data_IF_648709503097
#
_entry.id   IF_648709503097
#
_cell.length_a   1.000
_cell.length_b   1.000
_cell.length_c   1.000
_cell.angle_alpha   90.00
_cell.angle_beta   90.00
_cell.angle_gamma   90.00
#
_symmetry.space_group_name_H-M   'P 1'
#
loop_
_entity.id
_entity.type
_entity.pdbx_description
1 polymer ?
#
# COMPACT_ATOMS: atom_id res chain seq x y z
N UNK A 1 21.71 12.73 38.84
CA UNK A 1 22.03 12.90 37.57
C UNK A 1 21.52 11.66 36.60
N UNK A 2 20.34 11.22 36.18
CA UNK A 2 20.75 10.52 35.32
C UNK A 2 21.14 11.56 33.73
N UNK A 3 22.08 11.34 33.44
CA UNK A 3 23.43 12.17 33.23
C UNK A 3 22.40 12.52 31.46
N UNK A 4 22.50 13.91 31.28
CA UNK A 4 21.63 14.57 29.57
C UNK A 4 22.77 13.53 28.70
N UNK A 5 23.26 12.88 28.60
CA UNK A 5 23.97 11.60 27.40
C UNK A 5 22.91 10.77 27.64
N UNK A 6 22.68 9.78 28.62
CA UNK A 6 21.36 8.93 28.67
C UNK A 6 20.21 9.32 28.11
N UNK A 7 19.64 10.68 28.65
CA UNK A 7 18.52 11.72 27.45
C UNK A 7 18.57 11.26 26.31
N UNK A 8 19.72 11.92 26.15
CA UNK A 8 20.12 11.99 24.25
C UNK A 8 19.80 10.49 23.54
N UNK A 9 20.58 9.84 24.20
CA UNK A 9 21.14 8.35 23.65
C UNK A 9 19.41 7.70 23.80
N UNK A 10 18.98 7.81 24.81
CA UNK A 10 17.03 6.99 25.03
C UNK A 10 16.19 8.28 23.93
N UNK A 11 16.24 9.58 23.40
CA UNK A 11 15.67 10.43 22.21
C UNK A 11 16.32 9.68 21.00
N UNK A 12 17.77 9.60 20.44
CA UNK A 12 18.31 8.47 19.46
C UNK A 12 17.77 7.48 19.34
N UNK A 13 17.85 6.77 20.80
CA UNK A 13 17.57 5.38 20.27
C UNK A 13 16.00 5.00 19.82
N UNK A 14 15.14 6.00 19.98
CA UNK A 14 13.47 5.67 20.39
C UNK A 14 13.27 6.90 18.70
N UNK A 15 13.84 7.86 18.34
CA UNK A 15 14.15 7.82 16.83
C UNK A 15 14.34 6.91 16.07
N UNK A 16 15.21 6.27 15.78
CA UNK A 16 15.71 5.64 15.37
C UNK A 16 14.83 4.18 14.96
N UNK A 17 14.32 4.08 16.31
CA UNK A 17 12.96 2.48 15.94
C UNK A 17 11.77 2.89 15.76
N UNK A 18 11.56 4.68 15.74
CA UNK A 18 10.57 5.13 14.75
C UNK A 18 10.73 5.13 13.32
N UNK A 19 11.38 5.35 12.78
CA UNK A 19 12.48 5.09 11.58
C UNK A 19 12.21 3.87 11.09
N UNK A 20 12.63 2.88 12.20
CA UNK A 20 12.75 1.10 11.61
C UNK A 20 11.47 0.33 11.85
N UNK A 21 10.26 1.45 12.13
CA UNK A 21 8.46 0.68 12.17
C UNK A 21 8.03 1.49 11.31
N UNK A 22 8.30 2.98 10.25
CA UNK A 22 7.43 3.00 9.55
C UNK A 22 8.38 2.85 8.33
N UNK A 23 9.47 2.25 8.02
CA UNK A 23 9.80 1.85 6.81
C UNK A 23 9.69 0.45 7.17
N UNK A 24 9.40 -0.55 8.07
CA UNK A 24 8.72 -2.10 8.00
C UNK A 24 7.26 -1.74 7.50
N UNK A 25 6.72 -0.69 8.02
CA UNK A 25 5.02 -0.46 7.45
C UNK A 25 5.28 -0.07 6.13
N UNK A 26 5.69 0.94 5.77
CA UNK A 26 5.74 1.10 4.31
C UNK A 26 6.01 -0.36 3.20
N UNK A 27 7.06 -0.79 3.47
CA UNK A 27 7.66 -2.04 3.10
C UNK A 27 6.57 -3.23 2.84
N UNK A 28 5.83 -3.26 3.84
CA UNK A 28 4.62 -4.52 4.41
C UNK A 28 3.32 -4.14 3.95
N UNK A 29 2.95 -2.52 3.95
CA UNK A 29 1.85 -2.60 3.69
C UNK A 29 1.88 -1.58 2.31
N UNK A 30 2.29 -0.65 2.26
CA UNK A 30 2.00 0.30 0.96
C UNK A 30 3.11 -0.16 -0.56
N UNK A 31 4.18 -0.09 -0.11
CA UNK A 31 5.34 -1.21 -1.08
C UNK A 31 4.85 -2.07 -2.35
N UNK A 32 3.90 -3.16 -1.71
CA UNK A 32 3.27 -4.11 -2.51
C UNK A 32 2.07 -3.60 -3.40
N UNK A 33 1.71 -2.44 -2.92
CA UNK A 33 0.47 -1.72 -4.00
C UNK A 33 0.88 -0.72 -4.94
N UNK A 34 2.12 -0.25 -4.54
CA UNK A 34 2.92 0.79 -5.72
C UNK A 34 3.28 0.17 -6.65
N UNK A 35 3.83 -1.51 -6.14
CA UNK A 35 4.36 -2.33 -7.56
C UNK A 35 3.44 -2.66 -8.43
N UNK A 36 2.34 -3.29 -7.20
CA UNK A 36 1.50 -3.92 -8.24
C UNK A 36 0.48 -2.57 -9.41
N UNK A 37 0.57 -1.32 -8.81
CA UNK A 37 -0.28 -0.34 -9.77
C UNK A 37 1.31 0.24 -11.15
N UNK A 38 2.68 -0.27 -10.60
CA UNK A 38 3.45 -0.31 -11.89
C UNK A 38 3.23 -1.55 -12.34
N UNK A 39 3.00 -2.54 -12.15
CA UNK A 39 2.67 -3.83 -12.70
C UNK A 39 0.85 -3.12 -13.62
N UNK A 40 0.23 -2.99 -13.38
CA UNK A 40 -0.96 -2.59 -13.96
C UNK A 40 -0.48 -1.94 -14.73
N UNK A 41 -0.01 -0.60 -14.70
CA UNK A 41 0.72 0.46 -16.27
C UNK A 41 1.43 -0.30 -16.74
N UNK A 42 2.06 -1.63 -16.58
CA UNK A 42 2.88 -2.24 -17.18
C UNK A 42 1.94 -3.06 -18.50
N UNK A 43 1.28 -3.59 -18.14
CA UNK A 43 0.14 -4.02 -18.41
C UNK A 43 -0.71 -3.70 -19.49
N UNK A 44 -0.94 -2.38 -19.30
CA UNK A 44 -2.01 -1.51 -19.91
C UNK A 44 -0.86 -1.36 -21.22
N UNK A 45 0.30 -0.77 -20.88
CA UNK A 45 1.21 -0.76 -22.20
C UNK A 45 1.74 -2.13 -22.92
N UNK A 46 1.67 -3.27 -22.79
CA UNK A 46 2.04 -4.56 -22.66
C UNK A 46 1.03 -4.76 -24.58
N UNK A 47 2.28 -5.17 -24.95
CA UNK A 47 1.66 -5.45 -26.89
C UNK A 47 1.50 -7.17 -27.32
N UNK A 48 1.82 -7.56 -26.44
CA UNK A 48 1.63 -9.36 -26.36
C UNK A 48 0.67 -9.53 -25.52
N UNK A 49 -0.56 -10.47 -25.70
CA UNK A 49 -0.99 -11.07 -24.26
C UNK A 49 0.01 -11.66 -23.69
N UNK A 50 0.93 -12.39 -23.40
CA UNK A 50 1.87 -13.24 -23.08
C UNK A 50 2.48 -11.90 -21.85
N UNK A 51 2.94 -10.68 -22.35
CA UNK A 51 3.58 -9.79 -21.72
C UNK A 51 2.28 -9.24 -20.85
N UNK A 52 1.15 -8.89 -20.86
CA UNK A 52 0.19 -8.39 -20.37
C UNK A 52 -0.89 -9.64 -19.16
N UNK A 53 -0.37 -11.01 -19.61
CA UNK A 53 -0.74 -11.94 -18.40
C UNK A 53 0.51 -12.20 -17.35
N UNK A 54 1.55 -12.11 -17.75
CA UNK A 54 2.71 -12.32 -16.64
C UNK A 54 2.89 -10.83 -15.68
N UNK A 55 2.69 -9.29 -16.09
CA UNK A 55 2.25 -8.25 -15.55
C UNK A 55 1.14 -8.51 -14.43
N UNK A 56 0.08 -9.02 -15.31
CA UNK A 56 -1.45 -8.88 -14.41
C UNK A 56 -1.04 -10.01 -12.87
N UNK A 57 -0.42 -10.80 -13.75
CA UNK A 57 0.02 -11.84 -12.37
C UNK A 57 0.83 -11.22 -11.85
N UNK A 58 1.58 -10.78 -11.54
CA UNK A 58 2.79 -9.90 -10.70
C UNK A 58 1.97 -8.94 -9.79
N UNK A 59 1.10 -8.50 -10.36
CA UNK A 59 0.01 -7.04 -9.62
C UNK A 59 -0.64 -8.21 -8.58
N UNK A 60 -1.68 -9.27 -9.21
CA UNK A 60 -2.44 -10.19 -8.65
C UNK A 60 -1.61 -10.78 -7.35
N UNK A 61 -0.49 -10.70 -7.09
CA UNK A 61 0.43 -11.22 -6.73
C UNK A 61 0.77 -10.19 -5.34
N UNK A 62 1.12 -9.17 -5.62
CA UNK A 62 1.13 -8.09 -5.14
C UNK A 62 -0.14 -7.48 -4.30
N UNK A 63 -0.98 -7.37 -5.08
CA UNK A 63 -2.58 -6.91 -4.16
C UNK A 63 -2.65 -7.86 -3.03
N UNK A 64 -3.33 -7.36 -1.59
CA UNK A 64 -4.32 -8.09 -0.90
C UNK A 64 -5.25 -8.83 -1.39
N UNK A 65 -5.54 -9.88 -1.08
CA UNK A 65 -6.47 -10.74 -1.77
C UNK A 65 -7.81 -11.00 -1.27
N UNK A 66 -7.92 -10.09 0.03
CA UNK A 66 -9.24 -9.93 0.33
C UNK A 66 -9.44 -8.50 1.12
N UNK A 67 -10.52 -8.05 1.55
CA UNK A 67 -10.83 -7.07 2.59
C UNK A 67 -10.77 -5.83 1.81
N UNK A 68 -11.21 -4.95 2.53
CA UNK A 68 -11.77 -3.24 2.42
C UNK A 68 -10.89 -2.45 3.03
N UNK A 69 -9.46 -1.52 2.46
CA UNK A 69 -9.28 -0.84 3.73
C UNK A 69 -9.70 0.37 3.82
N UNK A 70 -11.46 0.81 3.02
CA UNK A 70 -12.34 1.45 3.43
C UNK A 70 -13.31 1.42 4.84
N UNK A 71 -12.53 1.52 5.67
CA UNK A 71 -13.35 1.15 7.30
C UNK A 71 -14.44 2.16 7.55
N UNK A 72 -14.38 3.09 6.89
CA UNK A 72 -15.67 3.92 7.59
C UNK A 72 -16.96 3.52 6.27
N UNK A 73 -17.09 3.82 5.15
CA UNK A 73 -18.06 3.30 3.78
C UNK A 73 -17.28 2.24 3.19
N UNK A 74 -16.83 1.00 3.37
CA UNK A 74 -16.71 0.41 2.39
C UNK A 74 -17.62 0.32 0.69
N UNK A 75 -16.48 0.42 -0.42
CA UNK A 75 -17.74 0.20 -1.76
C UNK A 75 -16.94 -0.88 -2.26
N UNK A 76 -17.43 -1.58 -3.35
CA UNK A 76 -17.72 -2.84 -4.18
C UNK A 76 -16.02 -2.22 -4.88
N UNK A 77 -16.05 -0.96 -5.47
CA UNK A 77 -14.70 -0.67 -5.97
C UNK A 77 -13.41 -0.67 -5.00
N UNK A 78 -13.42 -0.57 -4.18
CA UNK A 78 -12.13 -0.48 -2.82
C UNK A 78 -12.04 -1.85 -2.28
N UNK A 79 -13.12 -2.66 -2.73
CA UNK A 79 -12.57 -4.29 -2.17
C UNK A 79 -11.82 -5.39 -2.72
N UNK A 80 -10.66 -5.65 -2.48
CA UNK A 80 -10.02 -6.27 -2.56
C UNK A 80 -10.13 -8.14 -3.58
N UNK A 81 -10.98 -7.93 -2.67
CA UNK A 81 -11.51 -9.60 -2.78
C UNK A 81 -11.74 -9.18 -4.41
N UNK A 82 -13.01 -8.54 -5.13
CA UNK A 82 -13.49 -8.08 -6.21
C UNK A 82 -12.41 -7.85 -7.23
N UNK A 83 -11.14 -6.86 -6.96
CA UNK A 83 -10.31 -6.58 -7.71
C UNK A 83 -9.45 -7.86 -8.14
N UNK A 84 -9.13 -9.11 -7.14
CA UNK A 84 -8.74 -9.97 -7.45
C UNK A 84 -9.53 -10.81 -8.41
N UNK A 85 -10.32 -11.02 -8.32
CA UNK A 85 -11.25 -11.52 -9.29
C UNK A 85 -11.32 -11.11 -10.48
N UNK A 86 -11.35 -9.83 -10.46
CA UNK A 86 -11.51 -9.21 -11.98
C UNK A 86 -9.92 -9.44 -12.47
N UNK A 87 -9.31 -9.26 -11.73
CA UNK A 87 -7.74 -9.95 -12.86
C UNK A 87 -7.47 -11.14 -12.79
N UNK A 88 -7.99 -11.93 -12.10
CA UNK A 88 -8.50 -13.41 -12.61
C UNK A 88 -9.39 -13.48 -14.19
N UNK A 89 -10.30 -13.15 -14.13
CA UNK A 89 -11.04 -12.89 -15.55
C UNK A 89 -10.17 -12.07 -16.37
N UNK A 90 -9.50 -11.30 -15.92
CA UNK A 90 -8.80 -10.40 -17.13
C UNK A 90 -7.51 -11.59 -17.72
N UNK A 91 -6.80 -12.33 -16.69
CA UNK A 91 -6.08 -13.25 -16.77
C UNK A 91 -6.57 -14.43 -17.95
N UNK A 92 -8.10 -14.79 -17.32
CA UNK A 92 -8.33 -15.75 -18.53
C UNK A 92 -9.01 -14.99 -20.06
N UNK A 93 -9.56 -13.88 -20.12
CA UNK A 93 -9.55 -12.88 -21.31
C UNK A 93 -8.55 -13.58 -22.10
N UNK A 94 -7.13 -12.71 -21.48
CA UNK A 94 -5.69 -12.71 -22.46
C UNK A 94 -6.14 -14.33 -22.97
N UNK A 95 -6.03 -15.30 -22.01
CA UNK A 95 -5.73 -16.36 -22.38
C UNK A 95 -6.57 -16.46 -23.61
N UNK A 96 -7.70 -16.51 -23.68
CA UNK A 96 -8.57 -15.83 -24.78
C UNK A 96 -8.47 -15.92 -26.11
N UNK A 97 -8.03 -14.51 -25.65
CA UNK A 97 -7.48 -14.05 -27.20
C UNK A 97 -5.81 -14.34 -27.49
N UNK A 98 -5.05 -15.16 -26.78
CA UNK A 98 -3.49 -15.40 -27.33
C UNK A 98 -3.61 -16.35 -28.50
N UNK A 99 -4.80 -17.01 -28.72
CA UNK A 99 -5.02 -18.11 -29.80
C UNK A 99 -5.24 -17.29 -30.95
N UNK A 100 -6.22 -15.99 -31.32
CA UNK A 100 -6.07 -15.35 -32.32
C UNK A 100 -5.16 -14.90 -32.97
N UNK A 101 -5.36 -14.46 -34.14
CA UNK A 101 -4.13 -13.86 -34.74
C UNK A 101 -3.83 -12.27 -34.20
N UNK A 102 -2.59 -12.50 -34.67
CA UNK A 102 -2.30 -10.54 -33.70
C UNK A 102 -2.77 -9.51 -34.84
N UNK A 103 -3.16 -9.70 -35.80
CA UNK A 103 -3.47 -8.85 -36.73
C UNK A 103 -5.02 -8.66 -37.01
N UNK A 104 -5.73 -9.50 -36.37
CA UNK A 104 -7.02 -9.90 -36.56
C UNK A 104 -8.24 -8.60 -35.84
N UNK A 105 -9.07 -8.07 -36.15
CA UNK A 105 -9.86 -6.87 -35.67
C UNK A 105 -10.03 -7.61 -34.25
N UNK A 106 -10.77 -8.89 -34.29
CA UNK A 106 -11.23 -9.69 -32.81
C UNK A 106 -9.85 -9.68 -32.16
N UNK A 107 -8.63 -10.17 -31.88
CA UNK A 107 -7.73 -9.73 -31.55
C UNK A 107 -7.16 -8.30 -31.09
N UNK A 108 -7.09 -7.36 -32.26
CA UNK A 108 -7.25 -6.22 -31.35
C UNK A 108 -8.10 -5.40 -30.69
N UNK A 109 -9.21 -5.78 -30.89
CA UNK A 109 -10.67 -5.41 -30.35
C UNK A 109 -10.62 -5.97 -28.21
N UNK A 110 -10.55 -7.20 -28.29
CA UNK A 110 -10.26 -8.12 -27.16
C UNK A 110 -9.03 -7.38 -26.47
N UNK A 111 -7.90 -6.55 -27.07
CA UNK A 111 -6.51 -6.62 -26.28
C UNK A 111 -6.89 -5.09 -25.95
N UNK A 112 -7.71 -4.55 -26.50
CA UNK A 112 -8.37 -2.97 -25.81
C UNK A 112 -9.80 -3.05 -24.88
N UNK A 113 -10.09 -4.13 -25.27
CA UNK A 113 -11.12 -4.25 -23.88
C UNK A 113 -10.41 -4.46 -22.73
N UNK A 114 -9.46 -5.63 -22.70
CA UNK A 114 -8.64 -6.18 -21.55
C UNK A 114 -7.47 -4.46 -20.67
N UNK A 115 -7.39 -3.84 -21.95
CA UNK A 115 -6.98 -2.68 -21.52
C UNK A 115 -7.05 -1.45 -20.96
N UNK A 116 -8.71 -1.58 -21.16
CA UNK A 116 -9.89 -0.90 -20.22
C UNK A 116 -10.10 -1.47 -19.25
N UNK A 117 -10.10 -2.51 -19.23
CA UNK A 117 -10.34 -3.58 -17.43
C UNK A 117 -8.88 -2.94 -16.92
N UNK A 118 -8.11 -3.08 -17.41
CA UNK A 118 -7.13 -2.71 -16.11
C UNK A 118 -6.99 -1.66 -16.17
N UNK A 119 -7.54 -0.77 -16.64
CA UNK A 119 -7.37 0.67 -16.32
C UNK A 119 -8.59 1.13 -15.06
N UNK A 120 -9.49 0.70 -15.44
CA UNK A 120 -10.45 0.36 -14.17
C UNK A 120 -10.39 0.15 -12.96
N UNK A 121 -9.70 -1.12 -12.68
CA UNK A 121 -8.86 -1.90 -12.02
C UNK A 121 -7.57 -1.05 -10.99
N UNK A 122 -6.63 -0.35 -12.20
CA UNK A 122 -5.89 0.92 -11.34
C UNK A 122 -6.46 1.84 -10.94
N UNK A 123 -7.41 2.58 -11.21
CA UNK A 123 -8.00 3.47 -10.69
C UNK A 123 -8.86 2.84 -9.41
N UNK A 124 -9.45 1.69 -9.47
CA UNK A 124 -9.77 0.97 -7.93
C UNK A 124 -9.08 1.10 -6.76
N UNK A 125 -7.86 0.81 -7.18
CA UNK A 125 -6.61 0.81 -6.28
C UNK A 125 -6.35 1.62 -5.69
N UNK A 126 -6.15 2.86 -6.86
CA UNK A 126 -5.93 4.19 -6.39
C UNK A 126 -6.70 4.74 -5.42
N UNK A 127 -8.19 3.96 -5.88
CA UNK A 127 -9.18 4.83 -4.46
C UNK A 127 -8.85 4.51 -3.41
N UNK A 128 -8.26 3.30 -2.64
CA UNK A 128 -8.09 2.72 -2.01
C UNK A 128 -6.93 3.03 -1.08
N UNK A 129 -5.93 4.08 -2.13
CA UNK A 129 -4.32 3.97 -1.21
C UNK A 129 -4.73 5.37 0.05
N UNK A 130 -5.66 6.19 -0.07
CA UNK A 130 -5.81 6.98 1.11
C UNK A 130 -6.08 6.32 2.47
N UNK A 131 -6.78 4.94 2.44
CA UNK A 131 -7.13 4.52 3.51
C UNK A 131 -6.03 3.37 3.98
N UNK A 132 -5.19 3.08 2.98
CA UNK A 132 -4.36 2.13 3.38
C UNK A 132 -3.06 3.05 4.22
N UNK A 133 -3.04 4.46 4.11
CA UNK A 133 -2.42 4.93 4.40
C UNK A 133 -2.97 5.15 5.97
N UNK A 134 -3.95 5.93 5.78
CA UNK A 134 -4.54 6.09 7.49
C UNK A 134 -5.44 4.71 7.71
N UNK A 135 -5.57 3.22 7.55
CA UNK A 135 -5.66 2.60 8.21
C UNK A 135 -5.91 2.51 9.71
N UNK A 136 -6.63 2.19 10.08
CA UNK A 136 -7.32 1.62 11.71
C UNK A 136 -5.64 1.28 12.55
N UNK A 137 -4.81 0.63 12.15
CA UNK A 137 -3.84 0.53 12.58
C UNK A 137 -2.52 1.09 12.94
N UNK A 138 -2.49 2.08 11.63
CA UNK A 138 -1.77 3.34 11.51
C UNK A 138 -2.08 4.42 12.24
N UNK A 139 -3.61 4.87 12.51
CA UNK A 139 -3.65 5.64 13.25
C UNK A 139 -3.71 5.38 14.42
N UNK A 140 -3.81 4.05 15.37
CA UNK A 140 -3.53 3.51 16.26
C UNK A 140 -2.25 4.13 17.27
N UNK A 141 -1.63 3.30 15.83
CA UNK A 141 0.68 3.78 16.37
C UNK A 141 0.53 5.29 16.08
N UNK A 142 0.32 6.06 15.92
CA UNK A 142 -0.10 7.48 15.23
C UNK A 142 -0.47 7.93 16.97
N UNK A 143 -1.21 7.65 17.36
CA UNK A 143 -1.71 8.18 18.96
C UNK A 143 -1.00 7.69 19.64
N UNK A 144 -0.26 6.18 19.78
CA UNK A 144 1.24 6.09 20.76
C UNK A 144 1.82 6.75 20.53
N UNK A 145 2.52 7.12 19.28
CA UNK A 145 3.70 7.60 19.15
C UNK A 145 3.72 9.00 19.93
N UNK A 146 2.25 9.85 19.59
CA UNK A 146 2.05 10.94 20.41
C UNK A 146 2.24 10.93 21.88
N UNK A 147 1.18 9.96 22.42
CA UNK A 147 1.49 9.20 23.83
C UNK A 147 2.92 9.70 24.60
N UNK A 148 3.99 8.62 23.77
CA UNK A 148 5.01 8.73 24.15
C UNK A 148 6.07 9.87 24.07
N UNK A 149 5.91 10.88 22.96
CA UNK A 149 5.85 12.17 23.12
C UNK A 149 6.06 13.26 24.20
N UNK A 150 4.80 12.90 24.64
CA UNK A 150 4.11 14.08 25.44
C UNK A 150 4.49 13.41 26.79
N UNK A 151 4.78 11.57 26.80
CA UNK A 151 5.80 11.23 28.07
C UNK A 151 7.05 11.53 28.20
N UNK A 152 7.87 11.97 27.59
CA UNK A 152 9.21 12.40 27.54
C UNK A 152 8.69 13.65 28.03
N UNK A 153 8.41 14.45 27.20
CA UNK A 153 8.34 16.10 27.68
C UNK A 153 7.77 16.04 29.30
N UNK A 154 6.86 14.87 29.90
CA UNK A 154 6.15 15.66 30.93
C UNK A 154 7.34 14.92 31.95
N UNK A 155 8.55 13.99 31.65
CA UNK A 155 9.39 13.51 32.32
C UNK A 155 10.13 15.18 32.49
N UNK A 156 10.44 14.70 31.22
CA UNK A 156 11.50 16.14 31.42
C UNK A 156 11.25 17.42 32.24
N UNK A 157 9.64 17.98 31.76
CA UNK A 157 9.59 18.62 32.39
C UNK A 157 9.65 18.96 34.46
N UNK A 158 9.15 17.63 34.24
CA UNK A 158 9.44 17.55 36.00
C UNK A 158 10.33 17.44 36.44
N UNK A 159 11.55 16.70 35.72
CA UNK A 159 13.09 17.11 36.35
C UNK A 159 13.45 18.36 36.29
N UNK A 160 13.06 19.51 35.48
CA UNK A 160 13.56 20.79 35.63
C UNK A 160 12.89 21.63 36.60
N UNK A 161 11.98 21.10 37.11
CA UNK A 161 11.19 21.69 38.52
C UNK A 161 12.04 21.40 39.59
N UNK A 162 12.51 20.23 39.72
CA UNK A 162 13.03 19.68 40.91
C UNK A 162 14.44 20.68 41.24
N UNK A 163 15.13 21.17 40.10
CA UNK A 163 16.09 21.85 40.10
C UNK A 163 16.31 23.30 40.05
N UNK A 164 14.89 23.86 40.54
CA UNK A 164 14.53 25.49 40.96
C UNK A 164 14.39 25.69 42.15
N UNK A 165 13.87 24.72 43.00
CA UNK A 165 13.61 24.53 44.89
C UNK A 165 15.14 23.99 45.23
N UNK A 166 16.32 24.06 44.99
CA UNK A 166 17.55 24.38 45.75
C UNK A 166 18.50 25.46 44.96
#
# INVERSE_FOLDING_TARGET
MASSKLVMIGVFALLAFGVGIAYYGYQTSIYPIDRAIGNLARAQSAQTPEELFDYVTEAKRDLPKSGNPVWSFPTKKTDFGLMQQELGNIQSRVNSISSLESHSSAYNTGMNDIRLSLKNITENVIETIPYIYVSTTNIAMSAVWIAVILGLFAVMKKGKAKYTET
#
